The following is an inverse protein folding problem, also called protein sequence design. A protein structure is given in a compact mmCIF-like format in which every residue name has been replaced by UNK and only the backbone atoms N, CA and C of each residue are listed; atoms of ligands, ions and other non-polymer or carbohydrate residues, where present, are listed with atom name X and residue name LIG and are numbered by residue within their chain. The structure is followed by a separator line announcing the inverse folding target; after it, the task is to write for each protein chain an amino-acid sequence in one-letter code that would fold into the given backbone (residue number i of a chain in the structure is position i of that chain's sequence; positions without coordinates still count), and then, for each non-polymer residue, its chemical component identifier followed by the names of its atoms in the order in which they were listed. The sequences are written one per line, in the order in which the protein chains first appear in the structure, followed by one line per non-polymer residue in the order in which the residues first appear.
data_IF_513460631082
#
_entry.id   IF_513460631082
#
_cell.length_a   1.000
_cell.length_b   1.000
_cell.length_c   1.000
_cell.angle_alpha   90.00
_cell.angle_beta   90.00
_cell.angle_gamma   90.00
#
_symmetry.space_group_name_H-M   'P 1'
#
loop_
_entity.id
_entity.type
_entity.pdbx_description
1 polymer ?
#
# COMPACT_ATOMS: atom_id res chain seq x y z
N UNK A 1 34.81 -0.25 21.64
CA UNK A 1 34.44 -0.86 20.52
C UNK A 1 34.81 -1.82 19.55
N UNK A 2 35.76 -2.81 19.97
CA UNK A 2 36.28 -3.70 18.98
C UNK A 2 35.55 -4.93 19.75
N UNK A 3 35.45 -5.07 20.96
CA UNK A 3 34.89 -6.20 21.07
C UNK A 3 33.17 -6.55 20.88
N UNK A 4 32.34 -5.34 20.73
CA UNK A 4 30.91 -5.36 19.90
C UNK A 4 31.30 -5.91 18.35
N UNK A 5 32.23 -5.70 17.75
CA UNK A 5 32.50 -6.18 16.38
C UNK A 5 32.45 -8.08 16.48
N UNK A 6 33.35 -8.75 17.57
CA UNK A 6 33.35 -10.09 17.44
C UNK A 6 32.37 -10.60 18.03
N UNK A 7 31.03 -9.90 18.77
CA UNK A 7 29.69 -10.32 19.37
C UNK A 7 28.95 -10.15 18.30
N UNK A 8 29.01 -9.17 17.41
CA UNK A 8 27.66 -9.20 16.50
C UNK A 8 26.91 -10.23 15.83
N UNK A 9 27.56 -11.24 15.26
CA UNK A 9 26.98 -12.21 14.78
C UNK A 9 26.03 -13.14 15.86
N UNK A 10 26.83 -13.29 17.05
CA UNK A 10 26.06 -14.16 18.61
C UNK A 10 24.96 -13.28 18.59
N UNK A 11 24.91 -11.59 18.63
CA UNK A 11 23.66 -11.03 18.73
C UNK A 11 22.55 -10.78 18.05
N UNK A 12 23.30 -10.90 17.34
CA UNK A 12 21.92 -10.79 15.92
C UNK A 12 21.39 -12.44 15.86
N UNK A 13 22.15 -13.46 16.51
CA UNK A 13 21.54 -14.81 16.34
C UNK A 13 20.34 -14.84 17.28
N UNK A 14 20.82 -14.36 18.88
CA UNK A 14 19.90 -14.37 19.46
C UNK A 14 18.66 -13.52 19.42
N UNK A 15 19.22 -12.76 18.53
CA UNK A 15 18.14 -11.45 18.49
C UNK A 15 16.61 -12.60 17.60
N UNK A 16 17.17 -13.12 16.11
CA UNK A 16 16.23 -13.95 15.28
C UNK A 16 15.17 -15.19 16.39
N UNK A 17 16.76 -15.57 17.54
CA UNK A 17 16.03 -16.92 18.02
C UNK A 17 14.76 -16.51 19.08
N UNK A 18 14.84 -15.10 19.80
CA UNK A 18 14.20 -14.46 20.67
C UNK A 18 12.87 -14.74 19.85
N UNK A 19 12.72 -13.59 18.66
CA UNK A 19 12.05 -13.33 17.38
C UNK A 19 10.89 -14.57 17.46
N UNK A 20 11.72 -15.86 17.01
CA UNK A 20 10.85 -17.26 16.35
C UNK A 20 10.40 -17.70 18.11
N UNK A 21 10.79 -17.88 19.25
CA UNK A 21 9.40 -17.94 20.04
C UNK A 21 9.24 -16.93 20.89
N UNK A 22 9.47 -15.71 20.56
CA UNK A 22 8.43 -14.57 20.88
C UNK A 22 7.25 -14.76 19.80
N UNK A 23 7.30 -15.15 18.81
CA UNK A 23 6.40 -14.67 17.61
C UNK A 23 4.86 -15.74 18.19
N UNK A 24 4.84 -16.75 19.25
CA UNK A 24 3.37 -17.23 19.23
C UNK A 24 3.30 -16.38 20.54
N UNK A 25 3.94 -15.82 21.26
CA UNK A 25 3.57 -14.96 21.88
C UNK A 25 2.96 -13.36 21.74
N UNK A 26 3.71 -12.87 20.56
CA UNK A 26 2.93 -11.90 19.78
C UNK A 26 1.58 -11.98 19.57
N UNK A 27 1.15 -13.24 18.68
CA UNK A 27 0.25 -13.81 18.29
C UNK A 27 -0.80 -13.59 18.89
N UNK A 28 -0.67 -14.79 19.97
CA UNK A 28 -1.51 -14.68 21.14
C UNK A 28 -2.26 -13.33 21.90
N UNK A 29 -1.21 -12.39 22.12
CA UNK A 29 -1.49 -11.27 22.50
C UNK A 29 -2.19 -10.11 21.60
N UNK A 30 -1.74 -10.36 20.19
CA UNK A 30 -2.78 -9.53 18.91
C UNK A 30 -3.87 -9.90 18.69
N UNK A 31 -3.82 -11.61 19.35
CA UNK A 31 -5.20 -12.39 19.11
C UNK A 31 -6.47 -12.00 20.08
N UNK A 32 -5.94 -11.12 21.39
CA UNK A 32 -7.20 -10.67 22.50
C UNK A 32 -7.21 -9.75 22.20
N UNK A 33 -6.70 -8.60 21.68
CA UNK A 33 -7.35 -7.32 21.35
C UNK A 33 -8.51 -7.36 20.32
N UNK A 34 -9.49 -6.31 21.25
CA UNK A 34 -11.22 -7.06 20.27
C UNK A 34 -10.83 -6.44 19.14
N UNK A 35 -10.30 -5.59 18.58
CA UNK A 35 -9.96 -5.07 17.01
C UNK A 35 -9.56 -5.86 16.02
N UNK A 36 -9.08 -6.84 16.58
CA UNK A 36 -7.88 -8.01 16.14
C UNK A 36 -8.91 -9.32 16.40
N UNK A 37 -9.26 -9.54 17.29
CA UNK A 37 -9.80 -11.09 17.46
C UNK A 37 -10.57 -12.10 16.84
N UNK A 38 -11.48 -10.90 15.92
CA UNK A 38 -12.35 -11.76 14.68
C UNK A 38 -11.41 -11.90 13.62
N UNK A 39 -9.76 -11.42 13.26
CA UNK A 39 -9.31 -11.97 12.15
C UNK A 39 -8.45 -13.22 12.91
N UNK A 40 -7.81 -12.84 13.88
CA UNK A 40 -6.37 -13.86 14.53
C UNK A 40 -7.04 -15.13 14.51
N UNK A 41 -8.40 -15.72 14.97
CA UNK A 41 -8.49 -17.04 14.68
C UNK A 41 -8.16 -18.19 13.92
N UNK A 42 -8.24 -17.60 12.66
CA UNK A 42 -8.20 -18.15 11.65
C UNK A 42 -7.28 -18.30 10.93
N UNK A 43 -6.30 -17.35 10.68
CA UNK A 43 -5.05 -16.85 9.89
C UNK A 43 -3.68 -16.51 10.65
N UNK A 44 -3.64 -16.28 12.15
CA UNK A 44 -2.68 -16.37 12.79
C UNK A 44 -2.10 -17.98 13.07
N UNK A 45 -2.32 -18.50 12.72
CA UNK A 45 -1.75 -20.16 13.01
C UNK A 45 -0.80 -20.18 12.17
N UNK A 46 -1.63 -20.07 11.36
CA UNK A 46 -0.89 -20.33 8.90
C UNK A 46 -0.01 -19.23 9.13
N UNK A 47 0.16 -17.94 9.34
CA UNK A 47 0.94 -16.77 9.34
C UNK A 47 2.37 -17.37 10.06
N UNK A 48 2.00 -17.18 11.31
CA UNK A 48 2.95 -17.64 12.76
C UNK A 48 3.77 -19.14 11.92
N UNK A 49 2.89 -19.85 11.31
CA UNK A 49 3.85 -21.25 11.26
C UNK A 49 4.80 -21.27 9.60
N UNK A 50 4.21 -20.29 8.88
CA UNK A 50 4.78 -19.67 7.83
C UNK A 50 6.01 -18.96 8.51
N UNK A 51 5.94 -18.27 8.86
CA UNK A 51 7.14 -17.04 9.17
C UNK A 51 8.24 -17.91 10.20
N UNK A 52 7.74 -18.99 10.87
CA UNK A 52 8.84 -19.64 11.80
C UNK A 52 9.22 -20.72 10.82
N UNK A 53 8.67 -21.20 9.60
CA UNK A 53 9.48 -22.15 8.78
C UNK A 53 10.10 -20.86 8.05
N UNK A 54 9.78 -20.28 7.53
CA UNK A 54 10.97 -18.78 6.74
C UNK A 54 11.96 -18.38 7.42
N UNK A 55 12.03 -18.44 8.34
CA UNK A 55 13.66 -18.60 9.25
C UNK A 55 14.69 -19.17 9.16
N UNK A 56 13.96 -20.23 8.93
CA UNK A 56 14.69 -22.02 8.47
C UNK A 56 14.92 -22.24 6.46
N UNK A 57 14.41 -21.43 6.24
CA UNK A 57 14.28 -21.78 4.84
C UNK A 57 16.13 -21.63 4.33
N UNK A 58 15.95 -22.63 3.64
CA UNK A 58 15.63 -23.34 2.87
C UNK A 58 15.77 -25.02 3.44
N UNK A 59 16.33 -25.06 4.81
CA UNK A 59 15.98 -26.52 5.40
C UNK A 59 15.27 -26.62 6.07
N UNK A 60 14.33 -25.53 6.54
CA UNK A 60 13.29 -25.90 7.09
C UNK A 60 12.31 -27.10 7.04
N UNK A 61 12.26 -27.67 5.51
CA UNK A 61 11.57 -28.90 4.92
C UNK A 61 11.81 -30.25 5.77
N UNK A 62 13.21 -30.22 5.89
CA UNK A 62 13.96 -31.61 6.45
C UNK A 62 13.78 -31.59 8.05
N UNK A 63 13.34 -30.48 8.71
CA UNK A 63 13.68 -30.56 9.89
C UNK A 63 11.62 -30.92 10.71
N UNK A 64 11.90 -31.79 12.08
CA UNK A 64 10.60 -31.83 12.75
C UNK A 64 10.59 -30.52 13.50
N UNK A 65 9.74 -30.19 14.12
CA UNK A 65 9.16 -28.92 15.10
C UNK A 65 10.25 -28.59 15.79
N UNK A 66 10.49 -29.69 16.63
CA UNK A 66 11.35 -29.83 17.99
C UNK A 66 12.71 -29.34 17.37
N UNK A 67 13.34 -29.54 16.26
CA UNK A 67 14.77 -29.92 15.69
C UNK A 67 14.85 -28.36 15.32
N UNK A 68 13.80 -27.92 14.36
CA UNK A 68 13.51 -26.43 14.19
C UNK A 68 13.56 -25.56 15.50
N UNK A 69 13.28 -25.60 16.55
CA UNK A 69 13.64 -24.91 18.02
C UNK A 69 15.39 -24.74 18.12
N UNK A 70 15.80 -26.03 17.97
CA UNK A 70 17.32 -26.54 18.80
C UNK A 70 17.72 -26.00 17.71
N UNK A 71 17.57 -25.50 15.99
CA UNK A 71 18.41 -25.24 15.11
C UNK A 71 18.56 -23.66 14.23
N UNK A 72 17.29 -23.01 15.43
CA UNK A 72 17.47 -21.54 14.85
C UNK A 72 18.61 -20.72 14.96
N UNK A 73 19.26 -21.26 16.40
CA UNK A 73 19.74 -20.34 16.93
C UNK A 73 21.26 -20.78 15.91
N UNK A 74 21.84 -22.12 15.81
CA UNK A 74 23.41 -22.67 15.39
C UNK A 74 22.92 -22.13 13.76
N UNK A 75 22.17 -22.15 13.06
CA UNK A 75 21.98 -21.69 11.71
C UNK A 75 22.35 -20.68 11.66
N UNK A 76 21.67 -19.63 12.16
CA UNK A 76 21.60 -18.37 12.07
C UNK A 76 22.94 -17.68 12.91
N UNK A 77 23.68 -18.21 13.46
CA UNK A 77 25.14 -17.82 13.99
C UNK A 77 26.35 -18.16 12.94
N UNK A 78 25.91 -19.25 12.28
CA UNK A 78 27.02 -19.92 11.02
C UNK A 78 26.86 -18.43 10.21
N UNK A 79 25.50 -18.56 9.37
CA UNK A 79 25.18 -17.13 8.44
C UNK A 79 25.45 -16.19 9.19
N UNK A 80 25.79 -15.46 10.13
CA UNK A 80 26.05 -14.27 10.63
C UNK A 80 27.34 -14.32 10.55
N UNK A 81 28.55 -15.13 11.28
CA UNK A 81 29.67 -15.75 11.21
C UNK A 81 30.38 -15.40 9.57
N UNK A 82 29.68 -16.06 8.56
CA UNK A 82 29.63 -16.22 7.52
C UNK A 82 29.74 -14.88 6.66
N UNK A 83 28.41 -13.95 7.06
CA UNK A 83 28.35 -12.87 6.52
C UNK A 83 29.39 -11.38 7.22
N UNK A 84 29.35 -11.79 8.24
CA UNK A 84 30.73 -11.44 9.09
C UNK A 84 32.12 -11.46 8.29
N UNK A 85 32.63 -12.27 8.07
CA UNK A 85 33.36 -12.48 7.22
C UNK A 85 33.68 -11.75 6.28
N UNK A 86 32.77 -12.29 5.19
CA UNK A 86 32.46 -11.95 3.98
C UNK A 86 32.25 -9.87 4.07
N UNK A 87 32.11 -9.56 5.30
CA UNK A 87 31.79 -8.26 4.80
C UNK A 87 32.70 -7.53 5.69
N UNK A 88 33.65 -8.10 6.82
CA UNK A 88 35.46 -7.60 6.79
C UNK A 88 36.34 -8.05 5.21
N UNK A 89 35.54 -9.12 4.89
CA UNK A 89 36.73 -9.01 3.32
C UNK A 89 36.16 -7.78 2.12
N UNK A 90 35.09 -7.33 2.47
CA UNK A 90 34.50 -6.62 0.90
C UNK A 90 34.12 -5.26 2.01
N UNK A 91 34.84 -5.10 3.08
CA UNK A 91 33.86 -3.88 3.88
C UNK A 91 34.01 -2.63 3.60
N UNK A 92 35.19 -2.08 2.78
CA UNK A 92 35.52 -1.29 1.81
C UNK A 92 34.70 -0.97 0.75
N UNK A 93 34.31 -2.23 0.27
CA UNK A 93 33.16 -1.99 -1.32
C UNK A 93 32.29 -2.16 -0.69
N UNK A 94 31.56 -2.68 0.52
CA UNK A 94 30.44 -2.18 1.50
C UNK A 94 29.77 -0.64 1.70
N UNK A 95 31.06 -0.20 2.10
CA UNK A 95 30.88 1.22 2.13
C UNK A 95 30.71 2.18 1.10
N UNK A 96 31.20 1.63 0.31
CA UNK A 96 30.70 2.82 -0.96
C UNK A 96 29.16 2.35 -1.69
N UNK A 97 28.90 1.00 -1.84
CA UNK A 97 27.88 0.47 -2.19
C UNK A 97 26.64 1.15 -1.04
N UNK A 98 26.70 1.40 0.07
CA UNK A 98 25.89 2.22 0.56
C UNK A 98 25.88 3.49 0.65
N UNK A 99 26.64 3.77 0.39
CA UNK A 99 27.28 5.13 0.31
C UNK A 99 26.69 5.53 -1.59
N UNK A 100 26.53 4.69 -2.29
CA UNK A 100 25.82 4.94 -3.38
C UNK A 100 24.50 4.94 -3.58
N UNK A 101 23.72 3.30 -2.52
CA UNK A 101 22.42 3.19 -2.57
C UNK A 101 22.07 4.88 -1.75
N UNK A 102 22.97 4.96 -0.60
CA UNK A 102 21.78 6.55 -0.63
C UNK A 102 22.10 7.26 -0.85
N UNK A 103 22.68 7.56 -1.55
CA UNK A 103 23.06 8.77 -2.70
C UNK A 103 21.91 8.55 -3.65
N UNK A 104 21.52 7.24 -4.35
CA UNK A 104 20.44 6.89 -5.22
C UNK A 104 19.14 7.21 -4.55
N UNK A 105 19.21 6.88 -3.57
CA UNK A 105 17.65 6.78 -2.48
C UNK A 105 17.37 8.42 -2.69
N UNK A 106 18.47 8.92 -1.95
CA UNK A 106 18.29 10.51 -2.17
C UNK A 106 17.48 10.74 -3.28
N UNK A 107 18.42 11.15 -4.51
CA UNK A 107 18.24 11.25 -5.62
C UNK A 107 16.77 11.02 -5.79
N UNK A 108 16.46 9.31 -5.68
CA UNK A 108 15.16 8.90 -6.19
C UNK A 108 13.85 10.01 -5.46
N UNK A 109 14.66 10.20 -3.82
CA UNK A 109 13.79 10.67 -2.73
C UNK A 109 13.15 12.51 -3.18
N UNK A 110 13.82 12.66 -4.17
CA UNK A 110 14.21 14.18 -4.86
C UNK A 110 13.53 14.11 -6.01
N UNK A 111 13.54 13.18 -7.24
CA UNK A 111 13.08 12.90 -8.02
C UNK A 111 12.44 12.04 -8.72
N UNK A 112 11.34 11.67 -8.03
CA UNK A 112 10.52 9.86 -8.10
C UNK A 112 10.28 9.81 -9.63
N UNK A 113 10.07 11.10 -9.92
CA UNK A 113 8.94 10.41 -11.50
C UNK A 113 10.41 10.25 -12.43
N UNK A 114 11.68 10.57 -12.22
CA UNK A 114 12.30 9.83 -12.97
C UNK A 114 12.43 8.26 -13.04
N UNK A 115 11.98 7.41 -12.23
CA UNK A 115 11.17 6.27 -12.62
C UNK A 115 10.53 6.02 -13.44
N UNK A 116 9.69 7.34 -13.92
CA UNK A 116 8.49 6.67 -14.96
C UNK A 116 9.58 6.97 -16.97
N UNK A 117 10.57 7.13 -16.57
CA UNK A 117 11.53 7.14 -17.63
C UNK A 117 12.03 5.33 -17.83
N UNK A 118 11.81 4.75 -17.01
CA UNK A 118 11.80 2.90 -17.33
C UNK A 118 10.42 2.23 -17.42
N UNK A 119 9.38 3.33 -18.21
CA UNK A 119 8.42 2.20 -18.35
C UNK A 119 8.27 1.70 -19.43
N UNK A 120 7.51 0.53 -20.18
CA UNK A 120 7.01 0.48 -21.13
C UNK A 120 6.59 1.58 -22.22
N UNK A 121 6.83 1.78 -23.48
CA UNK A 121 6.10 1.96 -24.36
C UNK A 121 4.91 1.40 -24.84
N UNK A 122 5.13 0.10 -24.59
CA UNK A 122 3.73 -0.65 -25.10
C UNK A 122 2.71 -0.10 -24.69
N UNK A 123 1.48 -0.49 -25.16
CA UNK A 123 0.35 -0.09 -24.68
C UNK A 123 -0.23 -0.63 -23.55
N UNK A 124 -1.05 -0.29 -22.86
CA UNK A 124 -1.05 -1.62 -21.65
C UNK A 124 -2.47 -2.47 -22.26
N UNK A 125 -2.50 -3.48 -21.74
CA UNK A 125 -3.50 -4.85 -21.60
C UNK A 125 -3.75 -5.41 -21.08
N UNK A 126 -4.87 -4.80 -19.95
CA UNK A 126 -5.64 -5.94 -19.33
C UNK A 126 -6.47 -7.38 -19.16
N UNK A 127 -5.81 -8.33 -18.79
CA UNK A 127 -6.31 -9.21 -18.46
C UNK A 127 -7.19 -10.03 -17.40
N UNK A 128 -8.22 -10.92 -17.64
CA UNK A 128 -9.16 -10.91 -16.64
C UNK A 128 -9.47 -10.17 -16.07
N UNK A 129 -9.83 -10.73 -14.61
CA UNK A 129 -10.92 -9.24 -13.77
C UNK A 129 -9.83 -8.56 -12.80
N UNK A 130 -10.25 -7.79 -12.02
CA UNK A 130 -9.94 -6.91 -10.75
C UNK A 130 -9.25 -7.83 -9.62
N UNK A 131 -10.09 -8.51 -10.07
CA UNK A 131 -9.91 -9.94 -8.55
C UNK A 131 -9.17 -11.18 -8.95
N UNK A 132 -8.70 -11.90 -10.42
CA UNK A 132 -8.17 -12.71 -10.74
C UNK A 132 -7.94 -12.10 -12.30
N UNK A 133 -6.23 -11.58 -12.63
CA UNK A 133 -6.50 -11.04 -13.49
C UNK A 133 -4.54 -10.56 -13.50
N UNK A 134 -4.12 -10.20 -14.70
CA UNK A 134 -2.98 -9.60 -15.27
C UNK A 134 -2.47 -8.40 -15.70
N UNK A 135 -1.51 -7.91 -15.70
CA UNK A 135 -1.51 -6.61 -16.84
C UNK A 135 -0.34 -6.64 -17.76
N UNK A 136 -0.36 -6.20 -19.03
CA UNK A 136 1.29 -5.89 -19.48
C UNK A 136 1.03 -4.83 -20.13
N UNK A 137 1.97 -4.17 -20.57
CA UNK A 137 2.47 -2.47 -20.82
C UNK A 137 1.80 -1.84 -19.72
N UNK A 138 2.10 -2.22 -18.17
CA UNK A 138 1.25 -1.26 -16.74
C UNK A 138 1.84 -0.23 -17.11
N UNK A 139 1.49 1.18 -16.77
CA UNK A 139 2.38 2.38 -16.62
C UNK A 139 2.05 2.56 -14.82
N UNK A 140 3.10 3.54 -14.32
CA UNK A 140 3.14 4.14 -13.29
C UNK A 140 2.36 5.35 -13.20
N UNK A 141 1.87 5.37 -11.70
CA UNK A 141 1.42 6.75 -11.64
C UNK A 141 2.56 7.66 -11.00
N UNK A 142 2.62 8.76 -11.43
CA UNK A 142 3.66 9.79 -11.06
C UNK A 142 3.88 9.53 -9.20
N UNK A 143 4.92 10.07 -9.22
CA UNK A 143 4.70 9.70 -7.11
C UNK A 143 3.77 11.28 -6.84
N UNK A 144 4.90 12.16 -7.21
CA UNK A 144 3.66 13.34 -7.07
C UNK A 144 3.38 14.13 -8.35
N UNK A 145 2.20 15.42 -8.02
CA UNK A 145 1.96 16.41 -8.80
C UNK A 145 1.68 17.80 -8.42
N UNK A 146 0.91 18.44 -9.19
CA UNK A 146 0.78 20.04 -8.34
C UNK A 146 -0.57 20.18 -7.69
N UNK A 147 -0.93 18.99 -7.36
CA UNK A 147 -2.36 19.15 -6.60
C UNK A 147 -2.10 17.63 -6.13
N UNK A 148 -1.36 16.64 -6.49
CA UNK A 148 -1.34 15.11 -5.12
C UNK A 148 -0.64 14.65 -5.35
N UNK A 149 -0.42 13.36 -4.21
CA UNK A 149 0.82 12.40 -3.91
C UNK A 149 1.05 10.94 -3.96
N UNK A 150 1.28 10.27 -4.09
CA UNK A 150 1.04 8.72 -3.61
C UNK A 150 0.99 8.84 -1.87
N UNK A 151 0.59 7.44 -1.40
CA UNK A 151 0.81 7.27 -0.02
C UNK A 151 2.10 7.54 1.02
N UNK A 152 2.65 6.75 0.16
CA UNK A 152 4.30 6.06 0.66
C UNK A 152 5.31 6.22 -0.57
N UNK A 153 6.59 6.68 -0.24
CA UNK A 153 7.65 6.75 -1.07
C UNK A 153 8.56 5.18 -1.39
N UNK A 154 8.32 4.67 -0.24
CA UNK A 154 8.68 2.88 -0.27
C UNK A 154 7.43 2.39 -1.20
N UNK A 155 6.33 2.26 -0.85
CA UNK A 155 5.29 2.02 -1.84
C UNK A 155 5.81 2.10 -2.91
N UNK A 156 5.78 3.46 -3.40
CA UNK A 156 5.96 4.10 -4.72
C UNK A 156 7.26 2.78 -5.51
N UNK A 157 8.25 3.24 -4.40
CA UNK A 157 9.52 2.09 -4.83
C UNK A 157 9.44 0.91 -5.27
N UNK A 158 8.86 0.23 -4.12
CA UNK A 158 8.68 -1.29 -4.71
C UNK A 158 7.38 -2.00 -5.59
N UNK A 159 7.12 -0.71 -6.33
CA UNK A 159 5.94 -0.94 -7.36
C UNK A 159 4.35 -1.44 -7.46
N UNK A 160 3.93 -0.80 -6.58
CA UNK A 160 2.84 -0.49 -5.75
C UNK A 160 1.56 0.24 -6.26
N UNK A 161 2.12 1.09 -7.62
CA UNK A 161 1.27 2.44 -8.04
C UNK A 161 1.56 1.95 -9.88
N UNK A 162 1.17 0.50 -10.40
CA UNK A 162 0.67 0.48 -11.13
C UNK A 162 -0.64 0.33 -12.36
N UNK A 163 -0.79 1.13 -13.12
CA UNK A 163 -2.26 0.61 -13.41
C UNK A 163 -2.48 0.71 -15.16
N UNK A 164 -3.28 0.59 -15.94
CA UNK A 164 -3.84 0.29 -17.19
C UNK A 164 -3.40 2.05 -17.51
N UNK A 165 -3.22 2.59 -18.74
CA UNK A 165 -2.62 3.64 -19.42
C UNK A 165 -3.86 4.44 -19.70
N UNK A 166 -5.04 4.46 -19.77
CA UNK A 166 -6.52 4.82 -19.70
C UNK A 166 -6.61 5.03 -18.34
N UNK A 167 -6.38 4.28 -16.99
CA UNK A 167 -6.55 4.78 -16.07
C UNK A 167 -5.80 5.71 -15.14
N UNK A 168 -4.26 5.56 -16.09
CA UNK A 168 -3.56 6.77 -15.36
C UNK A 168 -3.88 7.93 -15.72
N UNK A 169 -3.99 8.07 -17.53
CA UNK A 169 -4.80 9.26 -17.87
C UNK A 169 -5.86 10.31 -17.19
N UNK A 170 -7.16 9.31 -17.11
CA UNK A 170 -8.20 9.38 -16.26
C UNK A 170 -7.73 10.21 -15.06
N UNK A 171 -6.80 9.34 -14.40
CA UNK A 171 -6.48 9.89 -12.86
C UNK A 171 -5.96 11.62 -12.61
N UNK A 172 -4.76 11.63 -13.81
CA UNK A 172 -4.04 12.58 -14.02
C UNK A 172 -5.20 13.88 -14.66
N UNK A 173 -6.07 13.73 -15.58
CA UNK A 173 -6.51 14.64 -16.06
C UNK A 173 -8.02 14.88 -15.22
N UNK A 174 -8.47 14.18 -14.18
CA UNK A 174 -9.25 14.33 -13.17
C UNK A 174 -8.60 15.32 -12.02
N UNK A 175 -7.53 15.04 -11.82
CA UNK A 175 -6.84 16.02 -10.97
C UNK A 175 -6.49 17.55 -11.55
N UNK A 176 -6.29 17.53 -12.65
CA UNK A 176 -5.92 18.70 -13.58
C UNK A 176 -7.39 19.24 -13.04
N UNK A 177 -8.38 19.06 -13.28
CA UNK A 177 -9.82 19.56 -12.74
C UNK A 177 -9.97 19.54 -11.91
N UNK A 178 -9.88 18.82 -10.87
CA UNK A 178 -9.65 19.31 -9.01
C UNK A 178 -8.50 20.39 -8.82
N UNK A 179 -7.32 20.95 -9.71
CA UNK A 179 -6.89 21.76 -9.34
C UNK A 179 -7.54 23.37 -9.53
N UNK A 180 -8.12 23.11 -9.98
CA UNK A 180 -8.82 24.44 -10.65
C UNK A 180 -10.17 25.01 -9.71
N UNK A 181 -11.07 22.95 -9.50
CA UNK A 181 -12.58 23.05 -8.58
C UNK A 181 -12.09 23.07 -7.12
N UNK A 182 -11.02 22.40 -6.47
CA UNK A 182 -10.64 22.64 -5.18
C UNK A 182 -9.35 22.71 -4.50
N UNK A 183 -8.50 24.05 -5.14
CA UNK A 183 -7.25 24.58 -5.62
C UNK A 183 -6.34 24.30 -3.54
N UNK A 184 -7.30 24.37 -3.03
CA UNK A 184 -6.51 23.76 -1.68
C UNK A 184 -6.26 22.74 -1.55
N UNK A 185 -6.77 21.76 -2.10
CA UNK A 185 -6.77 20.47 -1.63
C UNK A 185 -5.91 19.64 -2.21
N UNK A 186 -5.11 18.31 -1.72
CA UNK A 186 -3.66 17.83 -2.07
C UNK A 186 -4.38 16.35 -2.37
N UNK A 187 -4.79 15.29 -3.20
CA UNK A 187 -5.24 14.26 -2.96
C UNK A 187 -3.78 13.43 -2.56
N UNK A 188 -4.27 11.86 -2.22
CA UNK A 188 -3.19 11.03 -2.13
C UNK A 188 -3.97 9.76 -2.67
N UNK A 189 -3.14 9.48 -3.82
CA UNK A 189 -2.73 8.70 -3.92
C UNK A 189 -2.56 6.99 -3.40
N UNK A 190 -3.09 6.03 -3.13
CA UNK A 190 -3.33 4.67 -2.57
C UNK A 190 -2.41 4.08 -3.29
N UNK A 191 -2.56 2.40 -3.05
CA UNK A 191 -2.04 1.55 -3.92
C UNK A 191 -3.11 1.06 -5.09
N UNK A 192 -2.55 0.91 -6.30
CA UNK A 192 -3.04 0.61 -7.06
C UNK A 192 -3.22 -0.66 -8.23
N UNK A 193 -1.72 -1.28 -8.15
CA UNK A 193 -1.41 -2.65 -8.68
C UNK A 193 -0.04 -2.77 -8.61
N UNK A 194 0.28 -3.90 -9.22
CA UNK A 194 1.97 -4.10 -9.52
C UNK A 194 1.87 -3.89 -11.37
N UNK A 195 3.29 -3.36 -11.54
CA UNK A 195 3.65 -3.73 -12.75
C UNK A 195 3.21 -4.86 -13.62
N UNK A 196 3.14 -6.07 -13.28
CA UNK A 196 2.62 -7.15 -14.35
C UNK A 196 1.47 -7.70 -13.81
N UNK A 197 0.75 -6.72 -12.75
CA UNK A 197 -0.79 -7.45 -12.05
C UNK A 197 -1.12 -8.46 -11.54
N UNK A 198 -1.55 -9.32 -10.83
CA UNK A 198 -1.26 -10.36 -10.49
C UNK A 198 -2.11 -10.72 -8.95
N UNK A 199 -1.38 -11.27 -8.02
CA UNK A 199 -1.68 -11.10 -6.48
C UNK A 199 -0.82 -10.25 -5.61
N UNK A 200 -2.17 -9.20 -5.28
CA UNK A 200 -1.23 -8.25 -4.72
C UNK A 200 -1.68 -7.85 -3.47
N UNK A 201 -1.28 -8.70 -2.14
CA UNK A 201 -1.57 -8.15 -0.95
C UNK A 201 -1.14 -7.05 -0.26
N UNK A 202 -2.21 -6.85 0.39
CA UNK A 202 -3.07 -7.63 1.16
C UNK A 202 -4.35 -7.44 0.51
N UNK A 203 -4.47 -6.63 -0.38
CA UNK A 203 -5.45 -6.30 -1.37
C UNK A 203 -6.23 -7.80 -2.25
N UNK A 204 -7.46 -8.08 -1.99
CA UNK A 204 -8.07 -9.27 -2.84
C UNK A 204 -8.00 -8.40 -4.75
N UNK A 205 -8.24 -7.25 -4.76
CA UNK A 205 -8.57 -6.55 -6.14
C UNK A 205 -7.41 -6.18 -6.85
N UNK A 206 -7.27 -5.02 -7.33
CA UNK A 206 -5.87 -4.20 -8.20
C UNK A 206 -4.99 -5.19 -8.93
N UNK A 207 -5.55 -6.37 -9.55
CA UNK A 207 -4.93 -7.20 -10.03
C UNK A 207 -4.84 -7.30 -11.82
N UNK A 208 -5.39 -6.57 -12.17
CA UNK A 208 -5.40 -6.48 -13.55
C UNK A 208 -5.11 -4.76 -14.16
N UNK A 209 -4.86 -4.10 -13.17
CA UNK A 209 -4.23 -2.68 -13.28
C UNK A 209 -5.93 -2.07 -13.43
N UNK A 210 -6.76 -1.93 -13.25
CA UNK A 210 -7.87 -1.69 -13.73
C UNK A 210 -8.60 -0.95 -12.42
N UNK A 211 -7.72 -0.89 -11.15
CA UNK A 211 -8.40 -0.40 -9.86
C UNK A 211 -6.88 0.68 -9.56
N UNK A 212 -8.01 1.92 -8.50
CA UNK A 212 -7.25 2.84 -8.09
C UNK A 212 -7.71 2.82 -6.06
N UNK A 213 -6.77 3.12 -5.67
CA UNK A 213 -7.61 3.84 -4.06
C UNK A 213 -7.10 5.01 -4.01
N UNK A 214 -7.58 5.89 -3.66
CA UNK A 214 -7.64 7.59 -3.53
C UNK A 214 -8.14 7.71 -1.87
N UNK A 215 -7.08 8.38 -1.23
CA UNK A 215 -7.54 8.47 0.44
C UNK A 215 -8.57 9.61 0.64
N UNK A 216 -9.10 9.51 1.23
CA UNK A 216 -10.37 10.32 1.57
C UNK A 216 -9.79 11.57 1.92
N UNK A 217 -9.94 12.90 1.27
CA UNK A 217 -9.59 14.18 1.97
C UNK A 217 -10.12 14.42 3.13
N UNK A 218 -9.24 15.29 4.11
CA UNK A 218 -9.90 16.32 4.92
C UNK A 218 -9.30 17.35 5.58
N UNK A 219 -10.16 17.92 6.46
CA UNK A 219 -10.19 18.86 6.81
C UNK A 219 -9.87 19.15 8.33
N UNK A 220 -9.32 19.98 8.96
CA UNK A 220 -8.62 19.98 10.48
C UNK A 220 -8.96 22.25 10.30
N UNK A 221 -9.65 22.40 11.10
CA UNK A 221 -10.07 23.74 11.33
C UNK A 221 -10.26 24.49 10.30
N UNK A 222 -11.05 24.11 9.17
CA UNK A 222 -11.15 24.26 7.84
C UNK A 222 -9.74 24.50 6.84
N UNK A 223 -8.74 23.68 7.13
CA UNK A 223 -7.70 23.89 6.11
C UNK A 223 -7.57 22.00 6.23
N UNK A 224 -6.86 22.18 4.57
CA UNK A 224 -6.45 20.67 4.20
C UNK A 224 -5.59 19.83 5.05
N UNK A 225 -5.90 18.67 5.75
CA UNK A 225 -5.19 18.19 6.90
C UNK A 225 -4.73 16.78 6.32
N UNK A 226 -3.58 16.25 6.28
CA UNK A 226 -3.36 14.86 5.76
C UNK A 226 -2.33 14.19 7.01
N UNK A 227 -2.64 13.11 7.06
CA UNK A 227 -1.94 12.11 8.19
C UNK A 227 -1.31 11.12 7.51
N UNK A 228 -0.45 10.28 6.57
CA UNK A 228 0.12 9.62 6.15
C UNK A 228 1.44 9.39 6.65
N UNK A 229 1.47 8.26 7.42
CA UNK A 229 2.52 8.01 8.49
C UNK A 229 2.73 6.63 8.58
N UNK A 230 3.99 6.23 8.84
CA UNK A 230 3.82 4.45 9.03
C UNK A 230 3.39 3.77 10.53
N UNK A 231 2.96 4.34 11.03
CA UNK A 231 2.28 4.04 12.00
C UNK A 231 0.52 3.96 11.69
N UNK A 232 0.12 4.13 10.62
CA UNK A 232 -1.03 4.45 10.09
C UNK A 232 -1.36 3.74 9.28
N UNK A 233 -0.62 2.86 8.70
CA UNK A 233 -0.11 2.67 7.42
C UNK A 233 -0.50 3.50 6.15
N UNK A 234 0.60 4.21 6.44
CA UNK A 234 0.35 5.80 5.45
C UNK A 234 -1.10 6.33 5.16
N UNK A 235 -1.89 5.80 6.13
CA UNK A 235 -3.37 6.42 6.03
C UNK A 235 -4.45 5.31 5.54
N UNK A 236 -4.37 4.27 5.54
CA UNK A 236 -5.19 2.96 5.20
C UNK A 236 -5.56 2.37 7.01
N UNK A 237 -5.45 3.19 7.91
CA UNK A 237 -5.86 2.49 9.26
C UNK A 237 -6.16 4.05 10.11
N UNK A 238 -6.53 4.75 9.83
CA UNK A 238 -7.90 5.96 9.80
C UNK A 238 -9.43 5.43 9.99
N UNK A 239 -9.90 5.67 11.05
CA UNK A 239 -10.91 5.39 11.28
C UNK A 239 -12.07 6.17 11.90
N UNK A 240 -12.99 6.63 10.76
CA UNK A 240 -13.90 8.08 11.26
C UNK A 240 -15.18 7.42 12.05
N UNK A 241 -15.26 8.03 12.87
CA UNK A 241 -17.33 8.12 13.47
C UNK A 241 -18.21 7.70 12.19
N UNK A 242 -19.39 7.86 12.63
CA UNK A 242 -20.55 7.51 11.59
C UNK A 242 -20.92 8.89 10.82
N UNK A 243 -20.25 10.04 11.68
CA UNK A 243 -20.15 11.31 10.85
C UNK A 243 -19.15 11.84 10.08
N UNK A 244 -18.19 11.18 10.41
CA UNK A 244 -17.02 11.46 9.52
C UNK A 244 -15.82 12.30 10.00
N UNK A 245 -15.96 11.94 10.93
CA UNK A 245 -14.91 12.55 11.92
C UNK A 245 -14.18 12.13 12.50
N UNK A 246 -12.96 12.94 13.27
CA UNK A 246 -11.65 11.78 13.92
C UNK A 246 -11.96 12.48 15.48
N UNK A 247 -11.04 12.01 16.26
CA UNK A 247 -11.06 12.40 17.94
C UNK A 247 -10.06 13.86 18.26
N UNK A 248 -9.04 13.68 17.23
CA UNK A 248 -8.10 15.18 16.86
C UNK A 248 -8.60 16.49 16.47
N UNK A 249 -10.20 16.35 15.99
CA UNK A 249 -11.28 17.37 15.24
C UNK A 249 -10.87 17.40 13.49
N UNK A 250 -10.45 16.60 13.00
CA UNK A 250 -10.33 16.48 11.64
C UNK A 250 -11.59 15.99 11.14
N UNK A 251 -11.92 15.71 10.29
CA UNK A 251 -13.33 15.34 9.56
C UNK A 251 -12.96 15.19 7.95
N UNK A 252 -13.75 14.56 7.46
CA UNK A 252 -14.15 14.41 5.63
C UNK A 252 -14.55 15.48 5.37
N UNK A 253 -13.42 15.95 4.38
CA UNK A 253 -13.82 16.87 3.36
C UNK A 253 -14.55 16.54 2.21
N UNK A 254 -15.85 16.52 2.53
CA UNK A 254 -16.63 15.95 1.59
C UNK A 254 -17.07 16.90 -0.06
N UNK A 255 -16.80 17.82 0.16
CA UNK A 255 -16.80 18.46 -1.16
C UNK A 255 -15.70 17.95 -2.06
N UNK A 256 -14.41 18.34 -1.49
CA UNK A 256 -13.65 17.62 -2.35
C UNK A 256 -13.47 16.21 -2.77
N UNK A 257 -13.77 15.31 -2.01
CA UNK A 257 -14.08 14.26 -2.08
C UNK A 257 -14.99 13.84 -3.55
N UNK A 258 -16.52 14.75 -3.46
CA UNK A 258 -17.05 14.11 -4.08
C UNK A 258 -16.80 15.03 -5.90
N UNK A 259 -15.75 16.18 -5.48
CA UNK A 259 -15.50 16.91 -6.68
C UNK A 259 -14.14 15.84 -7.59
N UNK A 260 -13.40 15.27 -6.44
CA UNK A 260 -12.61 14.25 -7.41
C UNK A 260 -13.23 13.37 -7.95
N UNK A 261 -14.27 12.50 -7.37
CA UNK A 261 -15.24 11.26 -7.72
C UNK A 261 -16.30 11.67 -9.22
N UNK A 262 -16.17 13.17 -9.30
CA UNK A 262 -16.80 13.66 -10.13
C UNK A 262 -16.11 13.73 -11.31
N UNK A 263 -14.71 14.65 -11.28
CA UNK A 263 -13.83 14.59 -11.90
C UNK A 263 -13.62 13.39 -12.69
N UNK A 264 -13.51 12.20 -11.85
CA UNK A 264 -13.23 10.55 -12.17
C UNK A 264 -14.13 10.28 -13.25
N UNK A 265 -15.15 10.34 -13.51
CA UNK A 265 -16.43 9.79 -13.95
C UNK A 265 -16.76 10.66 -15.14
N UNK A 266 -16.11 11.86 -14.97
CA UNK A 266 -16.58 12.48 -16.52
C UNK A 266 -14.95 11.96 -16.91
N UNK A 267 -13.84 12.41 -16.81
CA UNK A 267 -12.50 11.89 -17.08
C UNK A 267 -12.25 9.90 -17.73
N UNK A 268 -13.00 9.44 -17.12
CA UNK A 268 -13.41 8.04 -17.54
C UNK A 268 -13.90 8.01 -18.65
N UNK A 269 -15.20 8.24 -18.90
CA UNK A 269 -15.79 8.60 -19.86
C UNK A 269 -15.29 9.05 -21.11
N UNK A 270 -14.37 9.99 -20.98
CA UNK A 270 -13.54 10.96 -22.37
C UNK A 270 -11.98 9.87 -22.70
N UNK A 271 -11.80 9.01 -21.67
CA UNK A 271 -10.67 7.90 -21.78
C UNK A 271 -11.35 6.78 -21.90
N UNK A 272 -12.27 6.62 -22.97
CA UNK A 272 -12.92 5.26 -23.00
C UNK A 272 -12.88 4.67 -21.98
N UNK A 273 -12.96 4.69 -21.05
CA UNK A 273 -13.15 3.90 -19.60
C UNK A 273 -14.94 3.92 -19.14
N UNK A 274 -15.58 2.65 -18.34
CA UNK A 274 -16.28 2.75 -17.59
C UNK A 274 -16.38 2.19 -16.12
N UNK A 275 -16.84 3.06 -15.03
CA UNK A 275 -16.79 2.52 -13.47
C UNK A 275 -17.12 1.46 -13.33
N UNK A 276 -17.25 0.57 -12.98
CA UNK A 276 -17.88 -0.85 -12.54
C UNK A 276 -18.06 -0.75 -11.35
N UNK A 277 -17.34 -0.27 -10.54
CA UNK A 277 -17.58 -0.21 -8.97
C UNK A 277 -16.64 0.90 -8.40
N UNK A 278 -17.52 1.59 -7.00
CA UNK A 278 -17.14 2.62 -6.00
C UNK A 278 -17.23 1.93 -4.99
N UNK A 279 -16.36 1.89 -4.10
CA UNK A 279 -16.70 1.63 -2.23
C UNK A 279 -15.95 2.43 -1.86
N UNK A 280 -16.81 3.02 -1.11
CA UNK A 280 -16.60 3.96 0.45
C UNK A 280 -18.17 3.34 0.79
N UNK A 281 -17.29 4.04 2.28
CA UNK A 281 -18.11 3.50 3.60
C UNK A 281 -19.95 4.14 3.24
N UNK A 282 -20.58 3.06 2.88
CA UNK A 282 -22.07 3.00 3.08
C UNK A 282 -22.43 4.13 3.93
N UNK A 283 -22.09 4.42 5.14
CA UNK A 283 -22.31 5.48 6.89
C UNK A 283 -21.72 6.70 6.05
N UNK A 284 -20.95 6.85 5.62
CA UNK A 284 -20.25 8.11 4.97
C UNK A 284 -21.03 8.75 3.73
N UNK A 285 -21.61 8.12 2.78
CA UNK A 285 -22.15 8.61 1.87
C UNK A 285 -23.44 9.33 1.49
N UNK A 286 -24.47 9.43 3.07
CA UNK A 286 -24.92 10.88 2.76
C UNK A 286 -24.51 11.66 2.89
N UNK A 287 -23.26 11.92 4.09
CA UNK A 287 -22.56 12.90 3.68
C UNK A 287 -21.78 13.35 2.48
N UNK A 288 -21.53 12.78 1.64
CA UNK A 288 -21.16 12.32 0.19
C UNK A 288 -21.84 13.05 -0.40
N UNK A 289 -22.93 12.51 -0.60
CA UNK A 289 -23.91 13.15 -1.17
C UNK A 289 -24.78 14.26 -0.86
N UNK A 290 -24.69 14.93 0.02
CA UNK A 290 -25.14 16.17 0.40
C UNK A 290 -24.61 17.25 -0.10
N UNK A 291 -23.20 16.79 -0.73
CA UNK A 291 -22.64 17.60 -1.84
C UNK A 291 -23.47 18.18 -3.24
N UNK A 292 -22.92 19.32 -4.03
CA UNK A 292 -23.74 19.90 -5.54
C UNK A 292 -22.64 18.31 -6.16
N UNK A 293 -21.90 17.95 -6.00
CA UNK A 293 -21.17 17.31 -7.03
C UNK A 293 -21.40 15.84 -6.51
N UNK A 294 -22.02 15.58 -5.58
CA UNK A 294 -21.89 14.13 -4.98
C UNK A 294 -23.70 13.45 -5.31
N UNK A 295 -24.07 14.99 -5.54
CA UNK A 295 -25.81 14.86 -6.29
C UNK A 295 -25.63 14.35 -8.18
N UNK A 296 -24.60 14.40 -8.55
CA UNK A 296 -23.77 13.85 -9.76
C UNK A 296 -23.57 12.84 -9.82
N UNK A 297 -22.98 12.44 -8.84
CA UNK A 297 -22.69 10.73 -9.24
C UNK A 297 -23.09 9.91 -7.85
N UNK A 298 -24.62 10.26 -7.53
CA UNK A 298 -25.26 9.23 -6.91
C UNK A 298 -26.00 7.57 -7.67
N UNK A 299 -25.38 8.13 -9.24
CA UNK A 299 -25.66 6.88 -10.03
C UNK A 299 -24.89 6.02 -9.87
N UNK A 300 -23.50 6.48 -9.69
CA UNK A 300 -22.40 5.51 -9.75
C UNK A 300 -22.47 3.81 -9.04
N UNK A 301 -22.42 2.82 -9.44
CA UNK A 301 -22.25 1.64 -8.76
C UNK A 301 -21.76 1.47 -7.21
N UNK A 302 -21.95 2.02 -6.53
CA UNK A 302 -21.24 2.05 -4.95
C UNK A 302 -21.73 0.43 -4.57
N UNK A 303 -20.93 -0.22 -3.37
CA UNK A 303 -20.84 -1.48 -2.79
C UNK A 303 -22.64 -0.96 -1.81
N UNK A 304 -23.08 -2.13 -1.32
CA UNK A 304 -24.48 -1.87 -1.10
C UNK A 304 -24.23 -2.06 0.53
N UNK A 305 -22.94 -3.29 0.79
CA UNK A 305 -22.86 -3.56 2.00
C UNK A 305 -21.52 -2.98 2.65
N UNK A 306 -21.67 -2.47 3.61
CA UNK A 306 -20.34 -2.08 4.63
C UNK A 306 -19.51 -3.46 4.91
N UNK A 307 -18.16 -3.32 3.72
CA UNK A 307 -16.47 -4.35 3.73
C UNK A 307 -16.42 -4.41 5.55
N UNK A 308 -16.14 -5.66 6.27
CA UNK A 308 -15.31 -6.30 7.28
C UNK A 308 -14.41 -5.11 7.71
N UNK A 309 -13.02 -4.99 6.44
CA UNK A 309 -12.67 -4.07 6.33
C UNK A 309 -13.09 -2.35 6.08
N UNK A 310 -13.06 -1.73 6.92
CA UNK A 310 -13.76 -0.55 6.66
C UNK A 310 -13.16 0.75 5.26
N UNK A 311 -13.84 1.24 4.73
CA UNK A 311 -13.35 1.75 3.77
C UNK A 311 -13.89 3.23 3.87
N UNK A 312 -13.83 4.06 4.83
CA UNK A 312 -13.52 5.28 5.24
C UNK A 312 -12.32 5.95 4.80
N UNK A 313 -11.45 5.37 5.32
CA UNK A 313 -10.28 6.24 4.89
C UNK A 313 -9.65 6.33 3.73
N UNK A 314 -10.27 5.51 2.75
CA UNK A 314 -9.91 5.90 1.56
C UNK A 314 -11.26 5.19 0.79
N UNK A 315 -11.44 6.16 -0.90
CA UNK A 315 -12.40 5.37 -1.64
C UNK A 315 -11.78 4.53 -2.90
N UNK A 316 -12.23 3.16 -3.17
CA UNK A 316 -11.50 2.33 -3.96
C UNK A 316 -12.67 3.17 -5.66
N UNK A 317 -12.44 2.57 -6.36
CA UNK A 317 -12.89 2.81 -7.87
C UNK A 317 -11.92 1.38 -9.05
N UNK A 318 -13.21 0.50 -9.53
CA UNK A 318 -13.17 -0.28 -10.33
C UNK A 318 -13.33 0.30 -11.63
N UNK A 319 -12.59 -0.09 -12.75
CA UNK A 319 -13.30 0.70 -13.81
C UNK A 319 -12.71 -0.39 -14.81
N UNK A 320 -13.78 -0.77 -16.22
CA UNK A 320 -13.61 -1.78 -17.39
C UNK A 320 -13.09 -0.48 -18.35
N UNK A 321 -12.20 -1.22 -19.51
CA UNK A 321 -12.37 -0.70 -20.76
C UNK A 321 -13.70 -0.50 -21.31
N UNK A 322 -14.07 0.26 -22.22
CA UNK A 322 -14.85 0.53 -23.07
C UNK A 322 -14.28 -0.46 -24.40
N UNK A 323 -15.70 -1.52 -24.19
CA UNK A 323 -15.90 -2.07 -25.70
C UNK A 323 -14.99 -3.36 -25.80
N UNK A 324 -14.43 -3.82 -24.30
CA UNK A 324 -13.92 -5.24 -24.09
C UNK A 324 -14.98 -5.98 -23.07
#
# INVERSE_FOLDING_TARGET
MPQLKKKGPLILALLITLLYFGLPLLADWIGSIPRYSKYAQRDIPRILDGIQRGLLFPIEKWLSGLWRGILIFPYWFVIFLGMSWVYQKTKTFWRYAFRLAAVLLVFLFLFPNTLLWLESSRPSISHGSVRDGRIEGAKRLPFRGDNFTTYSFPGYLFGRTFVHERVRKTVLDAFAVCKTKSPDATFVIGETGLRKGGIFHPHRTHRNGLSIDIMTPMLRNQRPYRRNHLFNLWGYAIEFDDEGRLENGAHIDYESLAECILAIKEAARENGLTIQKVIFDPVLRPGLFATEAGRKIRDLPYTKNRIILRHDDHFHVDFAVAGQ
#
